data_IF_981040805298
#
_entry.id   IF_981040805298
#
_cell.length_a   1.000
_cell.length_b   1.000
_cell.length_c   1.000
_cell.angle_alpha   90.00
_cell.angle_beta   90.00
_cell.angle_gamma   90.00
#
_symmetry.space_group_name_H-M   'P 1'
#
loop_
_entity.id
_entity.type
_entity.pdbx_description
1 polymer ?
#
# COMPACT_ATOMS: atom_id res chain seq x y z
N UNK A 1 -84.86 52.58 21.49
CA UNK A 1 -84.20 51.71 21.95
C UNK A 1 -83.68 50.10 21.49
N UNK A 2 -82.02 50.41 20.92
CA UNK A 2 -82.07 49.16 20.30
C UNK A 2 -81.06 48.38 21.03
N UNK A 3 -81.44 47.05 21.83
CA UNK A 3 -80.48 46.27 22.21
C UNK A 3 -79.37 45.50 21.25
N UNK A 4 -78.27 45.45 21.27
CA UNK A 4 -77.04 44.93 20.63
C UNK A 4 -77.02 43.64 21.53
N UNK A 5 -77.40 42.82 20.78
CA UNK A 5 -76.63 41.50 21.22
C UNK A 5 -75.52 40.57 20.96
N UNK A 6 -74.76 40.43 22.32
CA UNK A 6 -73.30 40.44 22.19
C UNK A 6 -73.37 38.93 21.84
N UNK A 7 -72.31 39.17 20.54
CA UNK A 7 -72.52 37.19 19.76
C UNK A 7 -71.17 36.36 20.53
N UNK A 8 -71.50 35.46 21.41
CA UNK A 8 -70.59 34.75 22.03
C UNK A 8 -69.58 34.14 21.28
N UNK A 9 -68.19 34.12 22.00
CA UNK A 9 -66.59 33.84 21.66
C UNK A 9 -66.79 31.91 21.56
N UNK A 10 -66.55 32.06 20.23
CA UNK A 10 -65.98 30.52 19.75
C UNK A 10 -65.74 29.68 20.86
N UNK A 11 -65.92 29.14 21.41
CA UNK A 11 -65.42 28.06 22.83
C UNK A 11 -64.45 27.64 21.71
N UNK A 12 -63.04 27.72 22.91
CA UNK A 12 -61.56 27.31 22.47
C UNK A 12 -61.93 25.55 22.91
N UNK A 13 -61.74 25.07 21.57
CA UNK A 13 -61.61 23.64 21.44
C UNK A 13 -60.29 23.31 22.33
N UNK A 14 -60.76 22.05 23.22
CA UNK A 14 -59.90 21.48 24.29
C UNK A 14 -59.15 20.50 23.05
N UNK A 15 -57.60 20.85 22.69
CA UNK A 15 -56.84 20.21 22.00
C UNK A 15 -56.11 19.27 23.11
N UNK A 16 -56.89 18.05 23.06
CA UNK A 16 -56.37 16.69 24.25
C UNK A 16 -55.67 16.03 22.95
N UNK A 17 -54.17 15.80 24.07
CA UNK A 17 -53.74 14.52 23.62
C UNK A 17 -52.73 14.39 22.52
N UNK A 18 -53.30 14.98 21.29
CA UNK A 18 -52.76 14.43 20.08
C UNK A 18 -51.08 15.08 19.77
N UNK A 19 -51.21 15.84 20.69
CA UNK A 19 -49.72 16.63 20.61
C UNK A 19 -48.57 15.93 20.90
N UNK A 20 -48.83 15.58 22.24
CA UNK A 20 -48.09 14.73 22.53
C UNK A 20 -47.62 13.17 22.03
N UNK A 21 -48.41 12.61 20.95
CA UNK A 21 -48.41 11.52 20.00
C UNK A 21 -47.60 11.87 18.88
N UNK A 22 -47.26 12.92 18.73
CA UNK A 22 -46.93 13.85 17.18
C UNK A 22 -45.59 14.33 18.35
N UNK A 23 -45.55 14.59 19.26
CA UNK A 23 -43.58 14.81 19.63
C UNK A 23 -43.40 13.57 20.24
N UNK A 24 -43.78 12.77 20.69
CA UNK A 24 -43.37 11.29 20.88
C UNK A 24 -42.43 10.38 19.51
N UNK A 25 -43.76 10.42 18.56
CA UNK A 25 -43.43 9.99 17.01
C UNK A 25 -42.11 10.88 16.54
N UNK A 26 -41.76 12.62 16.91
CA UNK A 26 -40.57 13.20 16.02
C UNK A 26 -39.70 12.92 17.05
N UNK A 27 -39.94 12.38 18.39
CA UNK A 27 -38.44 12.24 19.27
C UNK A 27 -37.62 10.53 18.56
N UNK A 28 -38.67 10.03 18.44
CA UNK A 28 -38.35 8.14 17.73
C UNK A 28 -37.83 8.15 16.47
N UNK A 29 -38.59 9.23 16.01
CA UNK A 29 -37.58 9.27 14.25
C UNK A 29 -36.45 9.96 14.67
N UNK A 30 -36.21 11.32 15.28
CA UNK A 30 -34.88 11.86 15.33
C UNK A 30 -34.28 10.89 16.10
N UNK A 31 -34.54 9.83 17.07
CA UNK A 31 -33.26 9.44 18.11
C UNK A 31 -32.73 7.90 16.65
N UNK A 32 -33.63 7.34 15.80
CA UNK A 32 -33.24 6.80 14.76
C UNK A 32 -32.72 7.03 13.75
N UNK A 33 -32.77 8.26 13.28
CA UNK A 33 -31.89 9.18 12.25
C UNK A 33 -30.62 8.89 12.99
N UNK A 34 -30.18 9.48 14.50
CA UNK A 34 -28.85 10.26 15.51
C UNK A 34 -28.00 8.75 15.32
N UNK A 35 -29.02 7.20 15.28
CA UNK A 35 -27.98 6.45 15.34
C UNK A 35 -27.58 6.00 14.14
N UNK A 36 -28.34 6.37 12.90
CA UNK A 36 -27.66 5.81 11.83
C UNK A 36 -27.01 6.91 11.34
N UNK A 37 -27.09 7.97 11.55
CA UNK A 37 -25.65 9.05 11.47
C UNK A 37 -24.35 8.38 12.35
N UNK A 38 -24.08 8.08 13.59
CA UNK A 38 -23.49 7.48 13.57
C UNK A 38 -22.69 6.04 13.85
N UNK A 39 -23.82 4.99 12.87
CA UNK A 39 -23.28 3.90 12.39
C UNK A 39 -22.26 4.48 11.36
N UNK A 40 -22.72 5.49 10.44
CA UNK A 40 -21.93 5.80 9.05
C UNK A 40 -20.81 6.35 9.32
N UNK A 41 -20.97 7.30 10.30
CA UNK A 41 -19.57 8.06 10.42
C UNK A 41 -18.55 6.51 11.31
N UNK A 42 -18.95 6.10 11.56
CA UNK A 42 -17.99 5.18 12.59
C UNK A 42 -17.50 4.15 10.95
N UNK A 43 -17.93 3.85 10.57
CA UNK A 43 -17.82 3.01 8.81
C UNK A 43 -16.59 3.62 8.53
N UNK A 44 -17.38 5.30 8.03
CA UNK A 44 -15.90 5.98 7.22
C UNK A 44 -14.97 6.09 8.10
N UNK A 45 -14.89 6.38 9.52
CA UNK A 45 -13.56 6.32 10.15
C UNK A 45 -12.90 4.90 9.82
N UNK A 46 -13.22 4.13 9.91
CA UNK A 46 -12.57 2.60 9.10
C UNK A 46 -12.44 2.58 8.16
N UNK A 47 -12.73 2.76 7.09
CA UNK A 47 -12.50 2.82 6.18
C UNK A 47 -11.27 3.61 6.00
N UNK A 48 -11.69 5.12 6.10
CA UNK A 48 -10.71 5.85 6.08
C UNK A 48 -9.10 5.82 6.47
N UNK A 49 -9.19 4.94 8.16
CA UNK A 49 -7.93 4.08 8.50
C UNK A 49 -7.20 3.04 7.92
N UNK A 50 -8.06 2.17 7.46
CA UNK A 50 -7.95 1.14 6.61
C UNK A 50 -7.13 1.44 5.54
N UNK A 51 -7.44 2.67 4.48
CA UNK A 51 -7.02 2.64 3.17
C UNK A 51 -5.42 4.35 3.85
N UNK A 52 -5.36 4.43 4.80
CA UNK A 52 -3.75 5.26 5.52
C UNK A 52 -2.90 4.06 5.65
N UNK A 53 -3.37 3.24 5.93
CA UNK A 53 -2.76 1.98 6.34
C UNK A 53 -2.00 1.15 5.28
N UNK A 54 -3.07 1.20 4.41
CA UNK A 54 -2.65 0.64 3.08
C UNK A 54 -2.08 1.55 2.03
N UNK A 55 -1.75 2.61 2.22
CA UNK A 55 -1.21 3.77 1.78
C UNK A 55 -0.06 3.62 2.29
N UNK A 56 0.33 3.94 4.15
CA UNK A 56 1.84 4.24 4.36
C UNK A 56 2.41 2.68 3.79
N UNK A 57 1.57 1.06 3.81
CA UNK A 57 2.67 0.18 3.46
C UNK A 57 3.45 0.07 1.77
N UNK A 58 2.16 0.98 1.22
CA UNK A 58 2.80 1.11 -0.36
C UNK A 58 3.80 1.87 -0.35
N UNK A 59 3.61 3.07 0.19
CA UNK A 59 5.17 4.12 0.28
C UNK A 59 6.66 3.59 1.09
N UNK A 60 6.42 2.30 1.84
CA UNK A 60 7.22 1.07 2.68
C UNK A 60 7.61 0.99 1.72
N UNK A 61 6.99 -0.38 0.69
CA UNK A 61 7.47 -1.11 -0.21
C UNK A 61 7.89 -0.41 -1.74
N UNK A 62 7.33 0.74 -1.94
CA UNK A 62 7.94 1.77 -2.90
C UNK A 62 9.47 1.95 -2.32
N UNK A 63 9.71 2.58 -1.38
CA UNK A 63 11.28 2.51 -0.43
C UNK A 63 11.77 1.58 -0.81
N UNK A 64 11.30 0.36 -0.41
CA UNK A 64 12.52 -0.54 -0.42
C UNK A 64 12.71 -1.70 -1.50
N UNK A 65 11.98 -0.55 -2.50
CA UNK A 65 11.99 -1.36 -4.05
C UNK A 65 13.30 -0.34 -4.55
N UNK A 66 12.72 0.99 -4.57
CA UNK A 66 14.25 2.12 -4.62
C UNK A 66 15.64 1.76 -3.96
N UNK A 67 15.66 0.97 -3.07
CA UNK A 67 16.40 0.43 -2.09
C UNK A 67 17.17 -0.70 -2.74
N UNK A 68 16.37 -1.21 -3.26
CA UNK A 68 16.52 -2.89 -3.61
C UNK A 68 17.38 -2.25 -5.30
N UNK A 69 16.75 -1.72 -5.78
CA UNK A 69 17.28 -0.64 -7.46
C UNK A 69 18.69 0.09 -7.23
N UNK A 70 18.69 0.67 -6.15
CA UNK A 70 20.12 1.35 -6.21
C UNK A 70 21.16 0.35 -5.33
N UNK A 71 20.85 -1.40 -4.54
CA UNK A 71 22.27 -2.07 -4.32
C UNK A 71 22.25 -2.47 -6.06
N UNK A 72 21.34 -2.98 -6.81
CA UNK A 72 21.87 -3.22 -8.33
C UNK A 72 22.31 -2.29 -9.11
N UNK A 73 21.95 -1.12 -9.35
CA UNK A 73 22.54 0.24 -9.64
C UNK A 73 23.77 0.45 -9.49
N UNK A 74 24.22 0.31 -7.81
CA UNK A 74 25.66 0.64 -7.39
C UNK A 74 26.49 -0.56 -7.25
N UNK A 75 26.05 -1.40 -7.94
CA UNK A 75 27.51 -2.45 -7.96
C UNK A 75 27.05 -3.69 -7.42
N UNK A 76 25.70 -4.28 -7.13
CA UNK A 76 24.86 -5.48 -6.68
C UNK A 76 25.24 -6.46 -7.66
N UNK A 77 25.98 -7.18 -7.89
CA UNK A 77 25.77 -8.22 -8.91
C UNK A 77 25.98 -9.97 -8.16
N UNK A 78 25.03 -10.52 -9.15
CA UNK A 78 24.97 -11.81 -8.96
C UNK A 78 26.38 -12.15 -9.50
N UNK A 79 27.36 -13.29 -8.56
CA UNK A 79 28.78 -13.85 -9.45
C UNK A 79 27.97 -15.05 -10.11
N UNK A 80 28.74 -15.30 -11.45
CA UNK A 80 28.53 -16.17 -12.44
C UNK A 80 29.48 -17.16 -12.26
N UNK A 81 30.53 -16.53 -11.65
CA UNK A 81 31.66 -17.72 -11.77
C UNK A 81 31.69 -18.46 -10.65
N UNK A 82 31.09 -18.40 -9.29
CA UNK A 82 30.92 -19.31 -8.55
C UNK A 82 30.26 -20.22 -8.91
N UNK A 83 30.72 -21.69 -8.73
CA UNK A 83 29.53 -22.94 -9.17
C UNK A 83 28.46 -22.24 -7.91
N UNK A 84 26.93 -22.28 -8.86
CA UNK A 84 25.75 -22.06 -8.56
C UNK A 84 25.70 -21.88 -7.53
N UNK A 85 25.94 -21.19 -6.58
CA UNK A 85 25.29 -20.88 -4.60
C UNK A 85 23.69 -21.22 -5.05
N UNK A 86 23.66 -22.36 -3.89
CA UNK A 86 22.27 -22.59 -3.72
C UNK A 86 21.21 -21.59 -2.98
N UNK A 87 22.13 -20.58 -2.24
CA UNK A 87 21.66 -19.84 -1.67
C UNK A 87 22.20 -18.28 -1.94
N UNK A 88 21.04 -17.19 -1.05
CA UNK A 88 21.12 -16.07 -1.80
C UNK A 88 22.41 -14.91 -1.18
N UNK A 89 23.35 -14.19 -1.74
CA UNK A 89 24.32 -13.40 -1.29
C UNK A 89 24.09 -12.89 -0.14
N UNK A 90 25.13 -11.91 0.15
CA UNK A 90 25.10 -11.43 1.34
C UNK A 90 24.04 -9.85 1.19
N UNK A 91 23.61 -9.47 -0.33
CA UNK A 91 23.08 -8.27 -0.58
C UNK A 91 21.63 -8.94 -0.76
N UNK A 92 21.18 -10.03 -0.41
CA UNK A 92 19.93 -10.45 -0.65
C UNK A 92 19.09 -11.05 -2.50
N UNK A 93 20.20 -11.00 -3.34
CA UNK A 93 20.94 -11.82 -4.92
C UNK A 93 20.62 -12.96 -4.64
N UNK A 94 19.31 -13.58 -4.92
CA UNK A 94 19.36 -15.29 -4.89
C UNK A 94 19.41 -15.60 -6.44
N UNK A 95 19.84 -17.10 -6.55
CA UNK A 95 19.78 -17.82 -8.08
C UNK A 95 19.14 -17.28 -8.59
N UNK A 96 18.79 -17.78 -10.05
CA UNK A 96 17.86 -17.93 -10.97
C UNK A 96 16.51 -18.72 -10.39
N UNK A 97 15.26 -18.97 -10.77
CA UNK A 97 14.06 -19.68 -10.25
C UNK A 97 14.25 -19.95 -8.72
N UNK A 98 14.67 -19.36 -8.30
CA UNK A 98 14.36 -18.92 -6.79
C UNK A 98 12.83 -18.62 -6.26
N UNK A 99 12.43 -19.71 -5.46
CA UNK A 99 10.59 -19.42 -5.17
C UNK A 99 10.78 -18.41 -4.05
N UNK A 100 9.83 -17.64 -3.64
CA UNK A 100 9.48 -16.80 -2.61
C UNK A 100 9.46 -17.73 -1.15
N UNK A 101 9.37 -19.27 -1.13
CA UNK A 101 9.52 -20.02 -0.11
C UNK A 101 10.04 -19.95 0.47
N UNK A 102 11.65 -20.41 -0.69
CA UNK A 102 12.94 -20.47 -0.34
C UNK A 102 13.95 -19.26 -0.17
N UNK A 103 13.13 -18.03 0.05
CA UNK A 103 14.26 -17.28 0.26
C UNK A 103 13.77 -16.37 1.77
N UNK A 104 15.31 -15.70 2.32
CA UNK A 104 15.50 -15.08 3.22
C UNK A 104 15.42 -13.75 3.39
N UNK A 105 13.81 -13.21 3.19
CA UNK A 105 14.02 -11.72 3.24
C UNK A 105 14.50 -11.07 3.82
N UNK A 106 15.03 -9.51 3.54
CA UNK A 106 15.88 -8.86 4.46
C UNK A 106 15.62 -7.15 4.72
N UNK A 107 15.60 -7.24 5.54
CA UNK A 107 15.06 -5.57 6.12
C UNK A 107 15.36 -4.48 5.33
N UNK A 108 15.14 -3.74 4.68
CA UNK A 108 16.07 -2.45 4.10
C UNK A 108 16.69 -1.81 5.77
N UNK A 109 17.44 -1.48 5.09
CA UNK A 109 17.93 -0.90 6.47
C UNK A 109 17.57 0.36 7.06
N UNK A 110 17.83 0.83 8.90
CA UNK A 110 17.11 1.98 8.72
C UNK A 110 17.54 3.18 8.15
N UNK A 111 18.33 3.21 8.01
CA UNK A 111 19.69 4.65 7.18
C UNK A 111 18.87 5.16 6.23
N UNK A 112 18.11 3.72 5.69
CA UNK A 112 17.59 3.97 4.29
C UNK A 112 16.31 4.12 4.30
N UNK A 113 15.60 3.92 4.92
CA UNK A 113 13.97 3.67 5.61
C UNK A 113 13.82 3.36 6.86
N UNK A 114 13.67 4.67 7.69
CA UNK A 114 12.72 3.94 8.71
C UNK A 114 11.55 4.03 9.27
N UNK A 115 11.19 3.00 9.38
CA UNK A 115 9.76 2.16 9.11
C UNK A 115 9.39 2.99 10.44
N UNK A 116 9.51 2.87 11.95
CA UNK A 116 9.20 3.80 12.91
C UNK A 116 8.75 5.30 12.79
N UNK A 117 9.72 5.83 12.11
CA UNK A 117 9.62 7.48 12.33
C UNK A 117 8.18 7.94 11.18
N UNK A 118 8.41 6.35 10.40
CA UNK A 118 7.07 6.77 9.26
C UNK A 118 5.79 6.50 9.81
N UNK A 119 5.70 5.45 10.86
CA UNK A 119 4.72 5.07 11.54
C UNK A 119 4.10 3.40 11.52
N UNK A 120 5.00 2.83 11.01
CA UNK A 120 4.33 1.71 10.66
C UNK A 120 5.29 0.60 11.69
N UNK A 121 4.77 -0.60 12.14
CA UNK A 121 5.13 -1.46 12.88
C UNK A 121 6.40 -2.41 12.72
N UNK A 122 6.92 -2.50 11.31
CA UNK A 122 7.45 -2.95 10.65
C UNK A 122 8.92 -2.97 9.88
N UNK A 123 9.92 -2.84 9.31
CA UNK A 123 10.53 -2.39 8.05
C UNK A 123 10.11 -3.47 7.32
N UNK A 124 10.02 -2.58 6.24
CA UNK A 124 10.13 -3.43 4.28
C UNK A 124 10.91 -4.14 3.86
N UNK A 125 10.45 -5.33 4.18
CA UNK A 125 11.57 -6.27 3.13
C UNK A 125 11.93 -6.45 1.70
N UNK A 126 13.07 -6.55 1.20
CA UNK A 126 13.18 -7.35 -0.16
C UNK A 126 13.81 -8.71 -0.38
N UNK A 127 13.58 -8.86 -1.24
CA UNK A 127 14.68 -10.20 -2.09
C UNK A 127 15.20 -10.34 -3.41
N UNK A 128 16.35 -10.36 -4.39
CA UNK A 128 16.44 -9.84 -5.40
C UNK A 128 16.58 -11.35 -6.48
N UNK A 129 16.41 -11.91 -7.54
CA UNK A 129 16.50 -12.68 -8.18
C UNK A 129 17.34 -12.33 -9.60
N UNK A 130 18.38 -12.58 -9.60
CA UNK A 130 18.96 -12.88 -10.84
C UNK A 130 18.28 -13.97 -12.03
N UNK A 131 17.66 -13.00 -13.14
CA UNK A 131 17.43 -13.29 -14.15
C UNK A 131 18.08 -13.80 -15.38
N UNK A 132 19.62 -13.87 -15.51
CA UNK A 132 20.12 -14.19 -16.56
C UNK A 132 20.59 -12.89 -16.99
N UNK A 133 21.09 -12.71 -18.14
CA UNK A 133 21.85 -11.49 -18.92
C UNK A 133 20.76 -11.34 -20.52
N UNK A 134 20.57 -10.28 -20.30
CA UNK A 134 19.60 -9.86 -21.38
C UNK A 134 20.23 -8.21 -22.51
N UNK A 135 19.38 -7.66 -23.16
CA UNK A 135 19.66 -6.81 -23.92
C UNK A 135 20.04 -5.44 -23.20
N UNK A 136 21.30 -5.00 -23.43
CA UNK A 136 21.70 -3.85 -22.22
C UNK A 136 21.23 -2.96 -22.49
N UNK A 137 20.84 -1.57 -21.70
CA UNK A 137 20.60 0.07 -22.00
C UNK A 137 20.97 0.85 -23.06
N UNK A 138 22.82 0.06 -23.22
CA UNK A 138 22.93 0.57 -24.29
C UNK A 138 23.49 -0.09 -25.29
N UNK A 139 24.38 0.03 -26.22
CA UNK A 139 24.80 -1.41 -27.46
C UNK A 139 23.42 -2.17 -27.91
N UNK A 140 23.91 -2.20 -28.90
CA UNK A 140 23.52 -3.55 -30.13
C UNK A 140 24.31 -4.72 -30.78
N UNK A 141 23.03 -5.94 -29.65
CA UNK A 141 23.87 -7.19 -30.09
C UNK A 141 23.41 -7.54 -31.38
N UNK A 142 22.70 -7.06 -32.13
CA UNK A 142 22.58 -7.40 -33.38
C UNK A 142 23.48 -6.35 -34.68
N UNK A 143 24.25 -5.68 -33.61
CA UNK A 143 25.31 -4.92 -35.02
C UNK A 143 26.49 -5.73 -35.07
N UNK A 144 27.31 -5.31 -36.42
CA UNK A 144 28.58 -6.01 -36.51
C UNK A 144 29.44 -5.10 -36.96
N UNK A 145 30.49 -5.49 -36.04
CA UNK A 145 30.64 -6.27 -34.86
C UNK A 145 29.78 -6.00 -34.02
N UNK A 146 29.26 -6.94 -33.06
CA UNK A 146 28.36 -6.41 -31.61
C UNK A 146 29.18 -5.82 -31.02
N UNK A 147 28.77 -4.63 -30.21
CA UNK A 147 28.98 -3.98 -29.06
C UNK A 147 29.75 -4.89 -27.86
N UNK A 148 30.71 -4.67 -27.03
CA UNK A 148 31.20 -5.08 -26.18
C UNK A 148 29.73 -5.05 -24.90
N UNK A 149 29.33 -4.08 -24.77
CA UNK A 149 27.92 -3.50 -23.41
C UNK A 149 26.85 -4.03 -24.59
N UNK A 150 26.72 -5.13 -24.85
CA UNK A 150 25.50 -5.32 -25.72
C UNK A 150 24.41 -5.98 -24.62
N UNK A 151 25.27 -6.58 -24.07
CA UNK A 151 24.33 -7.62 -22.78
C UNK A 151 24.22 -7.26 -21.52
N UNK A 152 23.50 -7.13 -20.43
CA UNK A 152 23.88 -6.77 -19.14
C UNK A 152 22.88 -7.68 -18.15
N UNK A 153 23.47 -7.73 -17.09
CA UNK A 153 22.54 -8.82 -16.13
C UNK A 153 21.31 -8.45 -15.58
N UNK A 154 20.33 -9.19 -15.81
CA UNK A 154 18.95 -8.39 -14.92
C UNK A 154 18.65 -9.06 -14.04
N UNK A 155 17.59 -8.44 -13.42
CA UNK A 155 17.10 -8.75 -11.86
C UNK A 155 15.83 -8.28 -11.62
N UNK A 156 15.01 -9.41 -11.05
CA UNK A 156 13.78 -9.17 -10.57
C UNK A 156 13.78 -8.84 -9.28
N UNK A 157 12.99 -7.49 -8.74
CA UNK A 157 13.10 -7.62 -7.38
C UNK A 157 11.47 -7.53 -7.20
N UNK A 158 11.79 -8.31 -5.58
CA UNK A 158 10.53 -8.27 -4.78
C UNK A 158 10.15 -7.96 -3.41
N UNK A 159 9.48 -7.09 -3.16
CA UNK A 159 9.66 -6.25 -1.94
C UNK A 159 8.06 -6.32 -1.33
N UNK A 160 8.06 -6.64 0.21
CA UNK A 160 6.89 -6.30 0.62
C UNK A 160 7.23 -5.39 1.98
N UNK A 161 5.97 -4.96 2.17
CA UNK A 161 5.63 -3.94 3.36
C UNK A 161 4.21 -4.76 4.55
N UNK A 162 4.98 -5.57 5.54
CA UNK A 162 3.93 -6.59 6.53
C UNK A 162 3.85 -6.29 7.87
N UNK A 163 2.92 -6.30 7.90
CA UNK A 163 2.69 -6.15 9.76
C UNK A 163 1.54 -6.97 10.61
N UNK A 164 1.70 -7.28 11.69
CA UNK A 164 0.69 -7.97 11.98
C UNK A 164 -0.91 -6.96 12.17
N UNK A 165 -1.89 -7.15 12.03
CA UNK A 165 -3.30 -6.62 11.96
C UNK A 165 -3.07 -5.37 11.11
N UNK A 166 -2.41 -5.01 10.05
CA UNK A 166 -1.97 -3.96 9.00
C UNK A 166 -2.22 -4.28 7.82
N UNK A 167 -2.21 -3.17 6.78
CA UNK A 167 -1.98 -3.69 5.49
C UNK A 167 -0.94 -4.64 4.64
N UNK A 168 -0.70 -5.57 4.00
CA UNK A 168 0.33 -6.37 3.45
C UNK A 168 0.14 -5.98 1.40
N UNK A 169 1.12 -5.49 1.56
CA UNK A 169 1.65 -4.70 -0.20
C UNK A 169 3.05 -5.84 -0.23
N UNK A 170 2.82 -5.71 -1.46
CA UNK A 170 3.92 -6.89 -2.17
C UNK A 170 4.27 -5.81 -3.71
N UNK A 171 5.07 -5.59 -4.09
CA UNK A 171 5.78 -4.78 -5.14
C UNK A 171 6.96 -5.83 -6.32
N UNK A 172 6.48 -5.71 -7.17
CA UNK A 172 8.04 -6.59 -8.09
C UNK A 172 8.32 -5.43 -9.13
N UNK A 173 9.46 -5.33 -9.46
CA UNK A 173 9.98 -4.63 -10.32
C UNK A 173 11.17 -5.67 -11.08
N UNK A 174 11.31 -5.57 -12.74
CA UNK A 174 12.45 -6.05 -13.55
C UNK A 174 13.63 -4.87 -13.62
N UNK A 175 14.84 -4.89 -13.07
CA UNK A 175 15.79 -3.87 -13.45
C UNK A 175 17.18 -4.44 -14.34
N UNK A 176 17.46 -4.20 -15.20
CA UNK A 176 18.70 -3.97 -16.28
C UNK A 176 19.88 -3.20 -15.37
N UNK A 177 20.88 -3.95 -15.44
CA UNK A 177 22.22 -3.65 -14.24
C UNK A 177 22.77 -2.49 -15.70
N UNK A 178 23.41 -1.82 -15.00
CA UNK A 178 24.25 -0.55 -16.01
C UNK A 178 25.65 -0.98 -16.11
N UNK A 179 25.92 -1.78 -15.25
CA UNK A 179 27.49 -2.59 -15.11
C UNK A 179 26.84 -3.74 -16.25
N UNK A 180 27.91 -3.96 -17.63
CA UNK A 180 28.13 -4.57 -18.62
C UNK A 180 28.49 -5.82 -17.77
N UNK A 181 27.82 -7.13 -18.12
CA UNK A 181 28.13 -8.83 -17.87
C UNK A 181 29.43 -8.20 -18.58
N UNK A 182 30.50 -9.00 -17.41
CA UNK A 182 32.26 -9.26 -17.91
C UNK A 182 32.34 -10.57 -18.51
N UNK A 183 31.60 -11.15 -18.41
CA UNK A 183 31.40 -12.51 -19.28
C UNK A 183 30.67 -12.88 -20.68
N UNK A 184 29.99 -11.78 -21.06
CA UNK A 184 28.85 -12.17 -21.97
C UNK A 184 29.71 -11.93 -23.31
#
# INVERSE_FOLDING_TARGET
MKKHRFAGTPGARRQSGVSLVIVMVLLIAMSLLGVAILRSSAMQERMGANLRDRSLAFQAAEAALRYAQDVILGGGAWDTNVPTPADCNNLGICPPGTKESDVTWRDVPAAAFNATAAGLAAQPEYWIEYLGTGPARKGACDSLPPSLDCKSPMYRITVRSRAEGRADVVLQSTVVSRIPDPGA
#
